data_IF_019629766776
#
_entry.id   IF_019629766776
#
_cell.length_a   1.000
_cell.length_b   1.000
_cell.length_c   1.000
_cell.angle_alpha   90.00
_cell.angle_beta   90.00
_cell.angle_gamma   90.00
#
_symmetry.space_group_name_H-M   'P 1'
#
loop_
_entity.id
_entity.type
_entity.pdbx_description
1 polymer ?
#
# COMPACT_ATOMS: atom_id res chain seq x y z
N UNK A 1 -18.21 -3.82 12.66
CA UNK A 1 -18.94 -3.33 12.11
C UNK A 1 -18.40 -2.42 10.77
N UNK A 2 -18.88 -2.79 9.46
CA UNK A 2 -17.90 -2.20 8.37
C UNK A 2 -17.82 -1.11 8.48
N UNK A 3 -17.33 0.07 8.54
CA UNK A 3 -17.40 1.39 8.32
C UNK A 3 -17.97 1.84 6.71
N UNK A 4 -19.01 2.55 6.49
CA UNK A 4 -19.18 2.80 5.45
C UNK A 4 -19.00 4.28 4.58
N UNK A 5 -18.02 4.67 5.23
CA UNK A 5 -17.99 6.01 4.90
C UNK A 5 -16.84 5.85 3.33
N UNK A 6 -17.31 6.70 2.39
CA UNK A 6 -16.49 6.66 1.26
C UNK A 6 -14.60 7.41 1.56
N UNK A 7 -14.84 8.03 2.47
CA UNK A 7 -13.11 8.78 2.65
C UNK A 7 -12.75 7.66 3.47
N UNK A 8 -12.82 6.79 4.37
CA UNK A 8 -12.59 5.92 5.53
C UNK A 8 -11.96 6.32 6.37
N UNK A 9 -12.20 5.96 7.70
CA UNK A 9 -12.26 6.33 9.05
C UNK A 9 -10.56 6.45 9.25
N UNK A 10 -10.18 7.56 9.66
CA UNK A 10 -8.91 8.19 10.61
C UNK A 10 -9.47 8.02 11.81
N UNK A 11 -7.83 7.85 12.49
CA UNK A 11 -7.65 8.36 14.06
C UNK A 11 -6.55 9.76 13.17
N UNK A 12 -6.54 10.78 14.18
CA UNK A 12 -6.04 11.28 14.22
C UNK A 12 -5.90 12.04 15.55
N UNK A 13 -4.28 12.01 15.90
CA UNK A 13 -3.34 11.77 17.05
C UNK A 13 -2.99 13.26 17.00
N UNK A 14 -3.12 13.97 17.96
CA UNK A 14 -2.53 15.38 18.18
C UNK A 14 -2.92 16.31 19.07
N UNK A 15 -2.21 16.52 20.07
CA UNK A 15 -2.42 17.44 21.29
C UNK A 15 -2.70 18.57 21.07
N UNK A 16 -2.55 19.39 19.93
CA UNK A 16 -2.48 20.85 19.75
C UNK A 16 -4.24 20.79 18.87
N UNK A 17 -5.14 21.58 19.72
CA UNK A 17 -6.33 21.89 19.05
C UNK A 17 -6.75 22.49 18.11
N UNK A 18 -5.37 23.33 17.89
CA UNK A 18 -5.67 24.62 16.59
C UNK A 18 -4.66 23.77 15.62
N UNK A 19 -4.50 22.40 15.73
CA UNK A 19 -3.83 21.65 14.69
C UNK A 19 -4.91 20.60 13.97
N UNK A 20 -5.38 20.26 15.26
CA UNK A 20 -6.29 18.60 15.35
C UNK A 20 -7.68 19.04 14.68
N UNK A 21 -8.25 20.37 15.28
CA UNK A 21 -9.85 20.83 14.83
C UNK A 21 -9.84 20.98 13.29
N UNK A 22 -9.20 21.97 13.10
CA UNK A 22 -8.97 22.34 11.45
C UNK A 22 -8.95 20.92 10.40
N UNK A 23 -7.73 20.55 10.94
CA UNK A 23 -7.34 19.00 10.06
C UNK A 23 -8.34 18.36 9.48
N UNK A 24 -9.07 17.63 11.24
CA UNK A 24 -10.45 17.05 11.23
C UNK A 24 -11.55 17.57 10.35
N UNK A 25 -12.26 19.24 10.79
CA UNK A 25 -13.39 19.15 9.97
C UNK A 25 -12.87 19.23 8.10
N UNK A 26 -11.41 19.40 7.97
CA UNK A 26 -11.42 19.17 6.72
C UNK A 26 -11.30 18.01 6.11
N UNK A 27 -10.75 16.58 6.68
CA UNK A 27 -11.01 15.83 6.10
C UNK A 27 -13.12 15.57 6.21
N UNK A 28 -13.33 15.79 7.52
CA UNK A 28 -14.88 15.06 7.51
C UNK A 28 -15.37 15.56 6.76
N UNK A 29 -15.40 17.05 6.04
CA UNK A 29 -15.90 18.00 5.10
C UNK A 29 -15.20 17.01 3.47
N UNK A 30 -14.50 16.26 3.07
CA UNK A 30 -14.07 15.27 2.02
C UNK A 30 -14.30 14.03 2.63
N UNK A 31 -15.48 13.97 3.37
CA UNK A 31 -16.37 12.36 3.31
C UNK A 31 -15.42 11.31 4.22
N UNK A 32 -14.19 11.79 5.04
CA UNK A 32 -13.52 10.82 6.47
C UNK A 32 -14.36 11.01 7.30
N UNK A 33 -14.45 9.97 8.35
CA UNK A 33 -14.70 10.12 9.64
C UNK A 33 -13.54 9.95 10.47
N UNK A 34 -13.77 11.16 11.14
CA UNK A 34 -12.23 10.90 12.42
C UNK A 34 -12.77 11.08 13.28
N UNK A 35 -11.96 10.04 14.18
CA UNK A 35 -11.64 10.01 15.15
C UNK A 35 -10.90 10.60 16.05
N UNK A 36 -10.36 11.11 17.75
CA UNK A 36 -9.46 12.09 17.73
C UNK A 36 -8.79 11.06 19.50
N UNK A 37 -7.15 11.49 19.46
CA UNK A 37 -6.66 10.71 20.42
C UNK A 37 -5.17 12.45 20.51
N UNK A 38 -5.56 12.69 21.98
CA UNK A 38 -4.70 13.87 22.27
C UNK A 38 -3.21 13.66 23.34
N UNK A 39 -3.27 12.39 23.36
CA UNK A 39 -1.94 11.54 23.31
C UNK A 39 -2.14 9.99 22.98
N UNK A 40 -0.77 9.91 23.35
CA UNK A 40 -0.01 8.40 22.59
C UNK A 40 -0.91 7.09 23.03
N UNK A 41 -1.27 7.25 24.28
CA UNK A 41 -1.67 6.02 25.58
C UNK A 41 -3.09 6.25 25.19
N UNK A 42 -4.10 6.85 24.90
CA UNK A 42 -5.75 7.07 24.50
C UNK A 42 -5.34 6.78 22.72
N UNK A 43 -4.19 6.66 22.08
CA UNK A 43 -3.87 6.63 20.33
C UNK A 43 -4.25 4.89 20.49
N UNK A 44 -3.15 4.37 21.39
CA UNK A 44 -2.42 2.76 21.17
C UNK A 44 -4.49 2.25 21.84
N UNK A 45 -4.67 2.58 23.06
CA UNK A 45 -5.75 2.23 23.00
C UNK A 45 -6.95 1.56 21.97
N UNK A 46 -7.38 3.01 21.56
CA UNK A 46 -8.40 3.54 20.42
C UNK A 46 -7.61 2.32 19.05
N UNK A 47 -6.71 2.74 18.86
CA UNK A 47 -6.21 1.41 17.24
C UNK A 47 -5.81 0.33 17.70
N UNK A 48 -6.32 -0.39 19.17
CA UNK A 48 -6.81 -1.43 19.27
C UNK A 48 -7.63 -2.06 19.30
N UNK A 49 -9.15 -1.36 19.82
CA UNK A 49 -9.97 -1.51 19.86
C UNK A 49 -11.08 -1.06 18.63
N UNK A 50 -10.66 -0.55 17.79
CA UNK A 50 -10.99 0.28 16.51
C UNK A 50 -10.18 -0.27 15.27
N UNK A 51 -10.95 -0.84 14.12
CA UNK A 51 -9.96 -0.69 12.86
C UNK A 51 -10.48 0.58 12.18
N UNK A 52 -9.16 0.89 12.00
CA UNK A 52 -8.74 2.30 11.28
C UNK A 52 -7.91 2.17 9.93
N UNK A 53 -8.80 3.09 9.27
CA UNK A 53 -8.24 2.65 7.70
C UNK A 53 -6.58 3.58 7.63
N UNK A 54 -6.37 4.90 8.02
CA UNK A 54 -4.75 5.54 8.41
C UNK A 54 -4.87 6.46 9.78
N UNK A 55 -3.78 6.31 10.57
CA UNK A 55 -3.73 7.11 11.78
C UNK A 55 -2.68 7.81 11.03
N UNK A 56 -3.04 9.25 11.37
CA UNK A 56 -2.20 10.50 11.12
C UNK A 56 -1.59 10.77 12.41
N UNK A 57 -0.01 10.92 12.60
CA UNK A 57 0.39 10.44 14.30
C UNK A 57 1.63 11.83 14.33
N UNK A 58 1.12 12.68 15.54
CA UNK A 58 2.22 13.94 15.66
C UNK A 58 3.46 13.02 16.47
N UNK A 59 4.42 13.18 16.46
CA UNK A 59 5.83 12.58 16.53
C UNK A 59 5.81 13.14 18.53
N UNK A 60 5.49 14.18 18.63
CA UNK A 60 5.45 14.99 19.93
C UNK A 60 4.51 15.31 20.71
N UNK A 61 4.28 14.15 21.53
CA UNK A 61 2.77 13.71 22.25
C UNK A 61 2.69 13.45 23.81
N UNK A 62 2.60 13.76 24.09
CA UNK A 62 2.42 14.21 25.73
C UNK A 62 1.88 12.44 26.20
N UNK A 63 2.62 11.80 27.78
CA UNK A 63 2.61 10.40 28.46
C UNK A 63 3.08 9.53 27.17
N UNK A 64 3.08 9.32 25.92
CA UNK A 64 3.67 8.50 25.04
C UNK A 64 3.76 9.23 23.92
N UNK A 65 5.44 9.39 23.44
CA UNK A 65 5.63 9.61 22.24
C UNK A 65 4.87 8.87 20.83
N UNK A 66 5.11 9.48 19.92
CA UNK A 66 4.57 9.12 18.57
C UNK A 66 5.31 8.08 18.01
N UNK A 67 6.67 7.90 18.17
CA UNK A 67 7.48 7.00 17.88
C UNK A 67 7.23 5.82 18.51
N UNK A 68 7.33 5.76 19.68
CA UNK A 68 6.45 5.07 20.74
C UNK A 68 5.22 4.37 20.63
N UNK A 69 4.44 5.05 20.28
CA UNK A 69 3.31 4.63 19.68
C UNK A 69 2.94 3.61 18.43
N UNK A 70 4.07 4.32 17.78
CA UNK A 70 4.12 3.61 16.23
C UNK A 70 4.59 1.91 16.71
N UNK A 71 5.82 1.93 17.19
CA UNK A 71 6.84 0.81 17.57
C UNK A 71 5.59 -0.42 18.53
N UNK A 72 5.22 0.24 19.08
CA UNK A 72 3.93 -0.80 19.82
C UNK A 72 2.64 -1.18 19.22
N UNK A 73 2.31 -0.11 18.05
CA UNK A 73 1.56 -0.88 17.55
C UNK A 73 1.59 -1.79 16.38
N UNK A 74 2.91 -1.74 16.22
CA UNK A 74 3.70 -3.18 15.00
C UNK A 74 4.44 -4.28 15.80
N UNK A 75 4.66 -3.95 16.68
CA UNK A 75 5.33 -5.41 17.70
C UNK A 75 4.56 -5.94 18.93
N UNK A 76 4.11 -5.06 19.41
CA UNK A 76 2.92 -5.68 20.41
C UNK A 76 1.26 -6.24 20.09
N UNK A 77 1.19 -5.34 19.36
CA UNK A 77 -0.68 -5.29 18.40
C UNK A 77 -0.68 -6.00 17.12
N UNK A 78 0.57 -6.02 16.57
CA UNK A 78 0.88 -6.36 14.96
C UNK A 78 0.28 -5.42 14.16
N UNK A 79 -0.37 -4.55 14.14
CA UNK A 79 -1.19 -3.54 13.61
C UNK A 79 -0.55 -3.15 12.33
N UNK A 80 -1.16 -3.63 10.99
CA UNK A 80 -0.49 -2.95 9.58
C UNK A 80 -1.66 -1.88 9.32
N UNK A 81 -2.14 -1.03 10.23
CA UNK A 81 -2.99 0.08 9.54
C UNK A 81 -1.68 1.19 9.21
N UNK A 82 -1.92 1.68 8.08
CA UNK A 82 -1.29 3.11 7.68
C UNK A 82 -0.89 4.43 8.76
N UNK A 83 0.29 4.36 8.95
CA UNK A 83 0.72 5.31 10.21
C UNK A 83 1.49 6.60 8.78
N UNK A 84 0.56 7.67 9.09
CA UNK A 84 1.45 9.07 8.30
C UNK A 84 1.84 9.72 9.51
N UNK A 85 3.21 9.96 9.86
CA UNK A 85 3.88 10.92 11.00
C UNK A 85 3.88 12.32 10.41
N UNK A 86 3.33 13.00 11.12
CA UNK A 86 3.54 14.36 11.38
C UNK A 86 4.88 14.89 12.88
N UNK A 87 5.85 15.66 12.03
CA UNK A 87 7.35 15.95 12.74
C UNK A 87 7.35 17.22 12.22
N UNK A 88 7.88 18.06 13.47
CA UNK A 88 8.35 19.34 12.93
C UNK A 88 9.81 19.67 12.72
N UNK A 89 10.46 18.53 12.32
CA UNK A 89 11.90 18.61 11.95
C UNK A 89 12.17 17.72 10.75
N UNK A 90 13.09 18.92 10.19
CA UNK A 90 13.64 17.89 8.74
C UNK A 90 14.57 17.09 8.59
N UNK A 91 15.57 16.82 9.99
CA UNK A 91 16.15 15.75 10.20
C UNK A 91 16.11 14.69 9.86
N UNK A 92 17.44 14.21 9.19
CA UNK A 92 17.39 12.90 8.17
C UNK A 92 16.82 11.45 9.19
N UNK A 93 18.09 12.11 10.33
CA UNK A 93 17.98 11.22 11.47
C UNK A 93 16.76 10.67 12.08
N UNK A 94 15.61 11.94 12.57
CA UNK A 94 14.43 11.13 13.07
C UNK A 94 13.76 10.68 11.85
N UNK A 95 13.61 11.06 10.14
CA UNK A 95 12.98 10.06 9.19
C UNK A 95 13.15 8.47 9.12
N UNK A 96 14.80 8.60 9.31
CA UNK A 96 15.14 7.25 9.25
C UNK A 96 14.63 6.17 10.79
N UNK A 97 14.40 7.38 12.02
CA UNK A 97 13.99 6.45 13.35
C UNK A 97 12.79 6.01 13.07
N UNK A 98 12.00 6.79 12.17
CA UNK A 98 10.41 6.86 12.29
C UNK A 98 10.08 5.59 10.84
N UNK A 99 10.67 5.46 10.35
CA UNK A 99 10.75 4.71 9.17
C UNK A 99 11.14 2.72 9.98
N UNK A 100 12.20 2.72 10.84
CA UNK A 100 12.67 1.75 11.49
C UNK A 100 11.41 1.84 12.48
N UNK A 101 10.73 2.33 13.41
CA UNK A 101 9.21 2.58 13.95
C UNK A 101 8.35 1.69 12.82
N UNK A 102 8.32 1.69 11.77
CA UNK A 102 7.34 1.25 11.02
C UNK A 102 6.27 2.08 10.25
N UNK A 103 6.68 2.93 10.64
CA UNK A 103 5.55 4.46 9.72
C UNK A 103 5.79 4.10 7.95
N UNK A 104 4.67 4.60 7.77
CA UNK A 104 4.25 4.45 5.95
C UNK A 104 4.75 5.56 5.30
N UNK A 105 4.93 6.46 5.91
CA UNK A 105 4.77 8.09 5.29
C UNK A 105 5.13 9.23 6.67
N UNK A 106 5.62 10.20 5.99
CA UNK A 106 6.05 11.36 6.64
C UNK A 106 5.19 12.73 6.18
N UNK A 107 4.64 13.87 7.05
CA UNK A 107 4.73 15.30 6.70
C UNK A 107 5.34 16.35 7.62
N UNK A 108 6.60 17.06 6.75
CA UNK A 108 6.44 17.66 7.81
C UNK A 108 6.04 19.05 8.67
N UNK A 109 6.22 19.65 9.37
CA UNK A 109 5.29 20.87 10.09
C UNK A 109 6.06 22.12 9.69
N UNK A 110 5.44 22.96 9.15
CA UNK A 110 3.99 23.42 8.92
C UNK A 110 3.63 23.04 7.74
N UNK A 111 2.74 22.36 7.53
CA UNK A 111 2.09 21.70 5.77
C UNK A 111 0.68 21.96 5.54
N UNK A 112 0.57 21.73 4.68
CA UNK A 112 -0.41 22.56 3.31
C UNK A 112 -1.72 20.96 4.27
N UNK A 113 -2.59 21.59 4.26
CA UNK A 113 -3.83 20.66 4.71
C UNK A 113 -4.10 19.53 3.21
N UNK A 114 -4.05 20.34 2.31
CA UNK A 114 -4.53 19.38 1.09
C UNK A 114 -3.20 18.37 0.64
N UNK A 115 -1.81 18.28 1.09
CA UNK A 115 -1.19 17.74 1.17
C UNK A 115 -1.30 16.57 1.97
N UNK A 116 -2.07 17.05 3.26
CA UNK A 116 -2.04 15.59 4.37
C UNK A 116 -3.14 15.29 3.88
N UNK A 117 -4.34 15.48 3.01
CA UNK A 117 -5.18 14.79 2.39
C UNK A 117 -5.02 13.50 1.59
N UNK A 118 -3.94 14.67 0.78
CA UNK A 118 -3.60 13.42 -0.84
C UNK A 118 -2.58 12.24 -0.30
N UNK A 119 -1.93 12.55 0.81
CA UNK A 119 -1.37 11.07 1.78
C UNK A 119 -2.52 10.44 2.30
N UNK A 120 -3.11 10.91 3.13
CA UNK A 120 -3.90 10.10 3.73
C UNK A 120 -4.64 9.24 2.45
N UNK A 121 -5.27 9.74 1.78
CA UNK A 121 -5.54 9.09 0.72
C UNK A 121 -5.23 8.15 0.01
N UNK A 122 -3.69 8.71 -0.48
CA UNK A 122 -2.74 7.56 -1.11
C UNK A 122 -2.41 6.37 -0.19
N UNK A 123 -2.49 6.58 1.08
CA UNK A 123 -2.13 5.25 2.29
C UNK A 123 -3.13 4.32 2.53
N UNK A 124 -4.59 4.88 2.60
CA UNK A 124 -5.63 4.35 2.27
C UNK A 124 -6.16 3.45 1.09
N UNK A 125 -6.11 4.17 -0.11
CA UNK A 125 -6.06 3.37 -1.15
C UNK A 125 -4.63 2.21 -1.54
N UNK A 126 -3.69 2.44 -0.76
CA UNK A 126 -2.27 1.15 -0.46
C UNK A 126 -3.03 0.01 -0.10
N UNK A 127 -3.36 0.28 0.97
CA UNK A 127 -3.67 -0.88 2.27
C UNK A 127 -5.12 -1.10 1.61
N UNK A 128 -5.90 -0.56 1.28
CA UNK A 128 -7.44 -1.31 0.47
C UNK A 128 -6.88 -1.73 -0.66
N UNK A 129 -6.11 -1.66 -1.53
CA UNK A 129 -5.20 -2.39 -2.41
C UNK A 129 -4.27 -3.55 -1.93
N UNK A 130 -3.93 -3.57 -0.49
CA UNK A 130 -3.23 -4.70 0.04
C UNK A 130 -4.38 -5.45 0.88
N UNK A 131 -5.32 -4.86 1.80
CA UNK A 131 -6.39 -5.62 2.29
C UNK A 131 -7.50 -6.27 1.39
N UNK A 132 -7.75 -5.19 0.34
CA UNK A 132 -8.58 -5.94 -0.86
C UNK A 132 -7.98 -6.80 -1.94
N UNK A 133 -6.49 -7.10 -1.79
CA UNK A 133 -5.84 -8.55 -2.16
C UNK A 133 -7.15 -9.88 -2.51
N UNK A 134 -8.15 -9.78 -2.63
CA UNK A 134 -9.10 -10.75 -3.28
C UNK A 134 -8.02 -11.89 -4.39
N UNK A 135 -7.93 -12.93 -3.87
CA UNK A 135 -7.40 -13.59 -4.43
C UNK A 135 -7.51 -13.54 -5.94
N UNK A 136 -6.42 -13.12 -6.71
CA UNK A 136 -6.00 -12.54 -8.11
C UNK A 136 -6.22 -13.46 -8.45
N UNK A 137 -7.73 -13.68 -9.81
CA UNK A 137 -7.28 -14.83 -10.43
C UNK A 137 -7.42 -14.68 -12.29
N UNK A 138 -7.09 -15.44 -13.17
CA UNK A 138 -7.46 -14.94 -14.48
C UNK A 138 -6.80 -16.45 -14.90
N UNK A 139 -7.91 -16.89 -14.93
CA UNK A 139 -7.97 -18.47 -16.03
C UNK A 139 -8.24 -19.14 -14.85
N UNK A 140 -6.76 -20.01 -14.44
CA UNK A 140 -6.49 -20.90 -13.79
C UNK A 140 -5.07 -20.37 -12.84
N UNK A 141 -4.66 -19.34 -13.60
CA UNK A 141 -3.83 -18.57 -12.42
C UNK A 141 -4.45 -17.73 -11.29
N UNK A 142 -3.48 -18.32 -10.18
CA UNK A 142 -4.36 -17.93 -8.82
C UNK A 142 -3.16 -17.32 -8.17
N UNK A 143 -3.00 -16.18 -7.25
CA UNK A 143 -2.36 -15.22 -6.68
C UNK A 143 -3.13 -14.87 -5.66
N UNK A 144 -2.57 -14.96 -4.39
CA UNK A 144 -2.83 -14.57 -3.18
C UNK A 144 -1.90 -13.87 -2.75
N UNK A 145 -2.25 -12.69 -2.53
CA UNK A 145 -1.23 -11.49 -2.23
C UNK A 145 -1.07 -11.59 -0.45
N UNK A 146 -1.47 -11.61 0.18
CA UNK A 146 -1.34 -11.91 1.32
C UNK A 146 -0.47 -13.14 1.86
N UNK A 147 -0.79 -14.66 1.04
CA UNK A 147 0.45 -15.22 1.40
C UNK A 147 1.51 -15.25 0.64
N UNK A 148 1.43 -14.45 -0.56
CA UNK A 148 2.20 -14.47 -1.56
C UNK A 148 2.32 -15.67 -2.21
N UNK A 149 1.58 -16.83 -2.37
CA UNK A 149 1.13 -17.90 -2.81
C UNK A 149 0.68 -17.61 -4.21
N UNK A 150 1.49 -18.34 -5.37
CA UNK A 150 0.98 -18.25 -6.67
C UNK A 150 0.51 -19.65 -7.01
N UNK A 151 -0.38 -20.07 -7.84
CA UNK A 151 -0.99 -21.37 -8.36
C UNK A 151 -1.06 -21.44 -9.73
N UNK A 152 -0.76 -22.48 -10.56
CA UNK A 152 -1.51 -22.22 -12.04
C UNK A 152 -1.91 -23.68 -12.24
N UNK A 153 -2.76 -24.00 -13.00
CA UNK A 153 -3.36 -25.35 -12.95
C UNK A 153 -3.84 -26.37 -11.51
N UNK A 154 -3.75 -25.13 -10.64
CA UNK A 154 -3.53 -25.89 -9.17
C UNK A 154 -2.02 -26.45 -8.59
N UNK A 155 -1.23 -26.30 -9.24
CA UNK A 155 0.40 -26.61 -9.00
C UNK A 155 1.06 -25.00 -8.27
N UNK A 156 1.49 -25.09 -7.27
CA UNK A 156 2.60 -24.00 -6.78
C UNK A 156 3.47 -23.46 -7.45
N UNK A 157 3.33 -22.56 -7.80
CA UNK A 157 4.43 -21.82 -8.46
C UNK A 157 5.57 -21.22 -7.57
N UNK A 158 7.19 -21.19 -7.71
CA UNK A 158 7.77 -20.72 -6.70
C UNK A 158 8.33 -19.46 -7.94
N UNK A 159 8.16 -18.04 -7.39
CA UNK A 159 8.77 -17.11 -8.30
C UNK A 159 9.98 -16.14 -7.39
N UNK A 160 10.53 -15.66 -8.15
CA UNK A 160 11.50 -14.89 -7.31
C UNK A 160 10.80 -13.68 -6.93
N UNK A 161 11.36 -12.47 -6.00
CA UNK A 161 10.40 -11.88 -5.28
C UNK A 161 10.11 -10.47 -6.26
N UNK A 162 11.15 -10.68 -7.41
CA UNK A 162 10.86 -9.17 -8.63
C UNK A 162 10.29 -9.90 -9.42
N UNK A 163 9.83 -10.82 -10.09
CA UNK A 163 8.90 -11.69 -10.85
C UNK A 163 7.60 -12.13 -10.36
N UNK A 164 7.55 -11.72 -8.82
CA UNK A 164 6.79 -11.92 -7.90
C UNK A 164 5.56 -10.40 -8.31
N UNK A 165 6.53 -9.73 -7.60
CA UNK A 165 5.97 -8.42 -8.06
C UNK A 165 5.55 -7.96 -9.25
N UNK A 166 6.15 -8.18 -9.92
CA UNK A 166 5.38 -7.96 -11.69
C UNK A 166 4.88 -8.75 -11.96
N UNK A 167 4.35 -10.00 -11.71
CA UNK A 167 2.97 -10.90 -11.45
C UNK A 167 1.96 -10.20 -10.82
N UNK A 168 1.74 -9.46 -9.63
CA UNK A 168 0.86 -8.72 -9.04
C UNK A 168 0.41 -7.35 -9.82
N UNK A 169 1.55 -6.80 -10.51
CA UNK A 169 1.22 -5.53 -11.05
C UNK A 169 0.20 -6.11 -12.28
N UNK A 170 0.39 -6.77 -13.31
CA UNK A 170 0.25 -7.34 -13.97
C UNK A 170 -1.49 -7.73 -13.64
N UNK A 171 -1.36 -8.76 -12.33
CA UNK A 171 -2.71 -9.57 -11.84
C UNK A 171 -3.87 -8.12 -12.05
N UNK A 172 -3.21 -7.47 -11.10
CA UNK A 172 -4.61 -6.65 -10.33
C UNK A 172 -4.61 -5.19 -11.38
N UNK A 173 -3.62 -5.26 -12.47
CA UNK A 173 -4.05 -4.57 -13.86
C UNK A 173 -5.37 -4.66 -14.80
N UNK A 174 -5.03 -6.37 -15.27
CA UNK A 174 -5.90 -7.34 -16.10
C UNK A 174 -7.12 -6.44 -16.27
N UNK A 175 -8.04 -6.30 -17.12
CA UNK A 175 -6.85 -6.97 -18.29
C UNK A 175 -6.54 -5.82 -19.46
N UNK A 176 -5.92 -4.72 -18.46
CA UNK A 176 -5.39 -3.69 -19.26
C UNK A 176 -3.87 -3.45 -19.56
N UNK A 177 -3.46 -3.44 -20.43
CA UNK A 177 -2.08 -2.87 -21.02
C UNK A 177 -1.35 -2.35 -20.32
N UNK A 178 -0.05 -2.48 -19.08
CA UNK A 178 0.85 -1.75 -18.55
C UNK A 178 2.33 -1.93 -18.84
N UNK A 179 2.20 -0.43 -19.36
CA UNK A 179 3.50 0.14 -20.49
C UNK A 179 4.69 -0.41 -19.02
N UNK A 180 5.88 -0.45 -19.69
CA UNK A 180 7.27 -0.67 -19.28
C UNK A 180 7.83 0.13 -18.08
N UNK A 181 7.52 1.39 -18.85
CA UNK A 181 7.63 2.07 -17.98
C UNK A 181 7.21 1.99 -16.23
N UNK A 182 5.66 1.51 -15.97
CA UNK A 182 4.73 1.67 -15.14
C UNK A 182 5.29 0.65 -14.19
N UNK A 183 5.23 -0.42 -15.10
CA UNK A 183 6.62 -1.71 -14.23
C UNK A 183 7.43 -1.14 -13.38
N UNK A 184 8.55 -0.68 -14.34
CA UNK A 184 9.76 -0.35 -13.75
C UNK A 184 9.93 0.64 -12.64
N UNK A 185 8.64 1.85 -12.91
CA UNK A 185 8.68 2.78 -11.83
C UNK A 185 8.41 2.49 -10.56
N UNK A 186 7.01 1.49 -10.11
CA UNK A 186 6.35 1.08 -9.40
C UNK A 186 7.25 -0.25 -8.45
N UNK A 187 8.44 -0.85 -9.74
CA UNK A 187 9.08 -2.11 -8.60
C UNK A 187 10.59 -1.01 -8.30
N UNK A 188 11.26 -0.17 -9.12
CA UNK A 188 12.34 0.51 -8.51
C UNK A 188 12.17 1.80 -8.50
N UNK A 189 11.09 2.50 -8.39
CA UNK A 189 10.72 4.13 -8.14
C UNK A 189 11.99 4.66 -9.14
N UNK A 190 12.57 5.64 -8.43
CA UNK A 190 13.83 6.70 -9.18
C UNK A 190 15.04 6.01 -9.70
N UNK A 191 15.65 5.07 -8.99
CA UNK A 191 16.35 4.28 -9.50
C UNK A 191 16.23 3.30 -10.53
N UNK A 192 15.83 3.69 -11.77
CA UNK A 192 15.76 2.97 -12.89
C UNK A 192 17.08 1.42 -13.39
N UNK A 193 16.72 0.24 -13.00
CA UNK A 193 17.93 -0.82 -13.40
C UNK A 193 18.19 -0.29 -15.18
N UNK A 194 19.26 -1.18 -14.84
CA UNK A 194 19.70 -1.32 -17.08
C UNK A 194 18.43 -1.77 -17.29
N UNK A 195 18.03 -1.32 -19.29
CA UNK A 195 17.19 -1.47 -19.94
C UNK A 195 17.16 -3.53 -19.90
N UNK A 196 17.69 -3.99 -19.79
CA UNK A 196 17.30 -5.94 -20.07
C UNK A 196 17.06 -6.31 -18.71
N UNK A 197 17.38 -5.54 -17.46
CA UNK A 197 16.58 -6.24 -16.13
C UNK A 197 15.19 -6.99 -16.37
N UNK A 198 13.86 -5.60 -16.78
CA UNK A 198 12.81 -6.17 -16.30
C UNK A 198 12.66 -7.41 -17.92
N UNK A 199 13.15 -7.75 -18.91
CA UNK A 199 13.10 -7.73 -19.58
C UNK A 199 13.36 -9.63 -18.86
N UNK A 200 14.57 -9.64 -18.64
CA UNK A 200 15.15 -11.32 -17.99
C UNK A 200 13.78 -11.33 -17.10
N UNK A 201 13.59 -10.60 -15.97
CA UNK A 201 12.11 -11.37 -14.92
C UNK A 201 11.35 -11.08 -15.56
N UNK A 202 10.95 -10.86 -16.97
CA UNK A 202 9.35 -11.16 -17.56
C UNK A 202 9.70 -12.79 -18.24
N UNK A 203 11.03 -12.71 -19.00
CA UNK A 203 11.08 -13.68 -19.38
C UNK A 203 11.22 -15.20 -18.45
N UNK A 204 11.59 -15.03 -17.22
CA UNK A 204 11.61 -15.86 -16.08
C UNK A 204 10.25 -16.02 -15.29
N UNK A 205 9.22 -15.19 -15.69
CA UNK A 205 7.98 -15.32 -15.00
C UNK A 205 6.80 -15.86 -16.09
N UNK A 206 7.26 -15.54 -17.77
CA UNK A 206 6.43 -15.99 -18.45
C UNK A 206 6.86 -17.68 -18.71
N UNK A 207 8.38 -18.27 -18.13
CA UNK A 207 8.64 -19.54 -18.54
C UNK A 207 8.03 -20.21 -17.11
N UNK A 208 8.06 -19.45 -16.05
CA UNK A 208 7.11 -20.13 -14.84
C UNK A 208 5.69 -20.44 -15.15
N UNK A 209 5.16 -18.95 -15.83
CA UNK A 209 3.42 -18.89 -15.96
C UNK A 209 2.81 -19.97 -16.82
N UNK A 210 3.70 -19.43 -17.96
CA UNK A 210 3.45 -20.40 -19.25
C UNK A 210 3.55 -21.67 -19.70
N UNK A 211 5.39 -22.08 -19.20
CA UNK A 211 5.39 -22.92 -19.89
C UNK A 211 4.83 -24.33 -19.53
N UNK A 212 4.91 -25.01 -20.42
CA UNK A 212 3.95 -26.48 -20.25
C UNK A 212 2.41 -26.31 -19.96
N UNK A 213 2.03 -25.34 -20.39
CA UNK A 213 0.03 -24.79 -20.62
C UNK A 213 -0.54 -24.73 -22.11
N UNK A 214 -1.44 -24.83 -22.05
CA UNK A 214 -2.15 -25.37 -22.91
C UNK A 214 -2.52 -23.43 -23.58
N UNK A 215 -2.94 -22.28 -22.51
CA UNK A 215 -3.16 -21.33 -22.93
C UNK A 215 -2.03 -20.73 -22.09
N UNK A 216 -1.64 -19.45 -23.18
CA UNK A 216 -0.63 -18.92 -22.26
C UNK A 216 -1.17 -16.90 -22.00
N UNK A 217 -0.89 -16.40 -20.72
CA UNK A 217 -1.77 -15.92 -20.18
C UNK A 217 -0.94 -14.44 -20.29
N UNK A 218 0.75 -14.54 -20.10
CA UNK A 218 1.24 -13.30 -20.47
C UNK A 218 1.86 -12.76 -21.90
N UNK A 219 0.99 -11.50 -22.00
CA UNK A 219 1.10 -11.27 -23.31
C UNK A 219 2.12 -9.78 -23.32
N UNK A 220 2.95 -9.68 -24.29
CA UNK A 220 4.05 -8.55 -24.67
C UNK A 220 2.93 -7.91 -26.03
N UNK A 221 2.76 -6.63 -26.07
CA UNK A 221 1.74 -6.03 -26.61
C UNK A 221 2.92 -4.94 -27.24
N UNK A 222 3.32 -5.35 -28.35
CA UNK A 222 4.64 -4.83 -28.74
C UNK A 222 4.30 -2.89 -29.32
N UNK A 223 5.31 -2.47 -28.62
CA UNK A 223 4.97 -0.95 -28.66
C UNK A 223 4.43 -0.52 -27.25
N UNK A 224 3.61 -0.88 -26.81
CA UNK A 224 2.83 -0.81 -25.32
C UNK A 224 3.06 -1.21 -23.99
N UNK A 225 3.22 -2.25 -24.17
CA UNK A 225 3.99 -2.63 -22.59
C UNK A 225 3.33 -4.49 -22.49
N UNK A 226 2.63 -5.07 -21.14
CA UNK A 226 2.62 -6.37 -21.31
C UNK A 226 1.00 -6.28 -20.30
N UNK A 227 0.67 -7.66 -20.51
CA UNK A 227 -0.71 -7.80 -19.86
C UNK A 227 -0.74 -9.33 -19.53
N UNK A 228 -1.51 -9.32 -18.56
CA UNK A 228 -2.49 -10.86 -18.69
C UNK A 228 -3.82 -11.11 -18.55
N UNK A 229 -4.07 -11.61 -19.56
CA UNK A 229 -5.41 -11.75 -20.35
C UNK A 229 -5.46 -13.74 -20.78
N UNK A 230 -7.08 -14.23 -20.50
CA UNK A 230 -6.90 -15.37 -20.74
C UNK A 230 -7.89 -14.66 -22.31
N UNK A 231 -7.01 -14.91 -23.71
CA UNK A 231 -7.33 -14.05 -24.86
C UNK A 231 -8.50 -15.06 -25.34
N UNK A 232 -8.24 -16.56 -25.17
CA UNK A 232 -9.38 -17.16 -25.81
C UNK A 232 -10.92 -17.31 -25.39
N UNK A 233 -10.99 -16.74 -23.93
CA UNK A 233 -12.23 -16.48 -23.32
C UNK A 233 -12.79 -14.96 -23.82
N UNK A 234 -12.37 -13.80 -24.39
CA UNK A 234 -11.96 -12.66 -24.69
C UNK A 234 -12.88 -12.81 -25.95
N UNK A 235 -13.17 -13.83 -27.05
CA UNK A 235 -13.52 -13.66 -28.65
C UNK A 235 -15.42 -14.21 -28.29
N UNK A 236 -15.84 -14.41 -27.07
CA UNK A 236 -17.39 -15.01 -26.84
C UNK A 236 -18.26 -14.03 -26.45
#
# INVERSE_FOLDING_TARGET
MAHNSPGGLVLLVEDNRNISEPVGEFLEGRGFEVDYAADGIDAVNLATDITFDVIVLDLMLPRLGGLEVCRRLRTEHRSTTPILMLTARDSLEEKIEGLEAGADDYLTKPFDIKELEARVRALIRRERREVGASVLQIADLVLDPASLRVQRGGRELNLAPIALKILTILMREAPRVVSRREIEQEIWGLSLPDSDTLRSHLYNLRKAVDRDQDVQLLHTITGAGYRIADLDKAVA
#
